data_IF_776926664896
#
_entry.id   IF_776926664896
#
_cell.length_a   1.000
_cell.length_b   1.000
_cell.length_c   1.000
_cell.angle_alpha   90.00
_cell.angle_beta   90.00
_cell.angle_gamma   90.00
#
_symmetry.space_group_name_H-M   'P 1'
#
loop_
_entity.id
_entity.type
_entity.pdbx_description
1 polymer ?
#
# COMPACT_ATOMS: atom_id res chain seq x y z
N UNK A 1 5.13 -74.99 48.22
CA UNK A 1 5.21 -73.35 47.56
C UNK A 1 5.58 -73.02 46.60
N UNK A 2 4.32 -73.64 45.51
CA UNK A 2 4.64 -73.30 43.89
C UNK A 2 4.21 -72.34 43.37
N UNK A 3 5.17 -71.51 42.69
CA UNK A 3 4.31 -70.08 42.02
C UNK A 3 3.89 -70.51 40.58
N UNK A 4 2.83 -69.91 40.51
CA UNK A 4 2.43 -69.91 39.16
C UNK A 4 2.97 -68.44 38.50
N UNK A 5 3.52 -68.77 37.40
CA UNK A 5 3.56 -67.33 36.35
C UNK A 5 2.32 -67.60 35.14
N UNK A 6 1.47 -65.87 35.38
CA UNK A 6 0.87 -66.08 34.63
C UNK A 6 1.33 -64.53 33.76
N UNK A 7 1.17 -64.81 32.35
CA UNK A 7 1.89 -64.00 31.12
C UNK A 7 0.47 -63.65 30.90
N UNK A 8 0.71 -61.96 30.90
CA UNK A 8 -0.22 -61.46 29.95
C UNK A 8 0.27 -60.41 28.99
N UNK A 9 0.44 -60.97 27.97
CA UNK A 9 1.08 -59.99 26.72
C UNK A 9 -0.18 -58.85 26.43
N UNK A 10 0.69 -57.98 26.53
CA UNK A 10 1.10 -56.58 25.89
C UNK A 10 1.11 -56.23 24.42
N UNK A 11 -0.28 -56.45 23.76
CA UNK A 11 0.27 -55.31 22.40
C UNK A 11 0.67 -54.36 21.95
N UNK A 12 1.74 -53.70 21.91
CA UNK A 12 1.94 -52.38 21.56
C UNK A 12 1.72 -52.10 20.51
N UNK A 13 0.71 -51.08 19.41
CA UNK A 13 0.78 -50.76 18.85
C UNK A 13 1.72 -49.50 18.56
N UNK A 14 2.48 -49.67 17.71
CA UNK A 14 3.24 -48.65 16.47
C UNK A 14 2.45 -47.92 15.83
N UNK A 15 2.09 -46.59 15.84
CA UNK A 15 1.71 -45.80 15.20
C UNK A 15 2.65 -45.41 14.76
N UNK A 16 3.21 -45.32 13.36
CA UNK A 16 4.07 -44.39 12.86
C UNK A 16 3.61 -43.49 11.75
N UNK A 17 3.18 -42.24 12.25
CA UNK A 17 2.57 -41.01 11.39
C UNK A 17 3.72 -40.82 10.61
N UNK A 18 4.05 -40.73 9.50
CA UNK A 18 4.78 -40.24 8.52
C UNK A 18 4.42 -39.21 8.11
N UNK A 19 5.02 -38.34 8.47
CA UNK A 19 4.94 -36.46 8.15
C UNK A 19 5.03 -36.31 6.63
N UNK A 20 4.36 -36.62 5.68
CA UNK A 20 4.35 -36.25 4.46
C UNK A 20 4.46 -34.54 4.37
N UNK A 21 5.84 -34.28 4.76
CA UNK A 21 6.27 -32.69 4.09
C UNK A 21 5.72 -33.02 2.77
N UNK A 22 4.85 -32.68 1.83
CA UNK A 22 4.89 -31.86 0.55
C UNK A 22 5.90 -30.85 0.29
N UNK A 23 6.60 -30.64 -0.03
CA UNK A 23 7.67 -29.79 -0.33
C UNK A 23 7.24 -28.77 -1.47
N UNK A 24 5.92 -28.37 -1.31
CA UNK A 24 5.86 -27.62 -2.44
C UNK A 24 6.83 -26.30 -2.63
N UNK A 25 7.47 -26.86 -3.27
CA UNK A 25 8.71 -26.11 -4.36
C UNK A 25 7.38 -24.78 -5.45
N UNK A 26 6.73 -24.21 -4.87
CA UNK A 26 6.17 -23.38 -6.06
C UNK A 26 7.33 -22.08 -6.24
N UNK A 27 8.17 -22.46 -7.22
CA UNK A 27 9.39 -21.62 -7.79
C UNK A 27 7.85 -21.30 -8.69
N UNK A 28 7.07 -20.33 -8.51
CA UNK A 28 6.19 -19.44 -9.02
C UNK A 28 6.37 -18.16 -9.46
N UNK A 29 7.06 -18.31 -10.95
CA UNK A 29 7.71 -17.19 -12.01
C UNK A 29 6.34 -16.92 -12.28
N UNK A 30 5.22 -16.94 -11.87
CA UNK A 30 3.71 -16.64 -12.33
C UNK A 30 3.95 -14.85 -12.59
N UNK A 31 4.25 -14.26 -13.44
CA UNK A 31 3.96 -13.03 -13.54
C UNK A 31 2.43 -12.81 -12.93
N UNK A 32 2.57 -11.32 -11.88
CA UNK A 32 1.36 -10.89 -11.22
C UNK A 32 0.13 -10.48 -12.68
N UNK A 33 -1.11 -10.86 -12.40
CA UNK A 33 -1.95 -10.06 -13.30
C UNK A 33 -2.64 -9.31 -12.97
N UNK A 34 -2.89 -9.19 -11.67
CA UNK A 34 -3.65 -8.25 -11.44
C UNK A 34 -2.82 -7.77 -9.94
N UNK A 35 -3.28 -5.62 -10.42
CA UNK A 35 -2.77 -5.43 -8.53
C UNK A 35 -3.24 -6.30 -7.72
N UNK A 36 -2.59 -5.95 -7.16
CA UNK A 36 -3.24 -6.63 -5.26
C UNK A 36 -2.56 -5.70 -4.18
N UNK A 37 -3.14 -4.72 -3.46
CA UNK A 37 -2.65 -3.96 -2.27
C UNK A 37 -3.38 -4.89 -1.25
N UNK A 38 -2.45 -4.87 -0.10
CA UNK A 38 -2.78 -5.61 1.31
C UNK A 38 -3.26 -4.54 2.25
N UNK A 39 -3.68 -3.26 2.00
CA UNK A 39 -4.17 -2.35 2.63
C UNK A 39 -5.20 -2.32 3.50
N UNK A 40 -6.12 -2.59 2.84
CA UNK A 40 -7.54 -2.97 3.78
C UNK A 40 -7.52 -4.46 4.28
N UNK A 41 -6.73 -5.14 4.26
CA UNK A 41 -6.59 -6.69 5.03
C UNK A 41 -5.39 -6.20 6.56
N UNK A 42 -4.75 -5.33 5.88
CA UNK A 42 -3.94 -4.64 6.96
C UNK A 42 -4.59 -4.31 8.35
N UNK A 43 -5.88 -3.32 7.17
CA UNK A 43 -6.58 -2.01 8.68
C UNK A 43 -7.04 -3.22 9.36
N UNK A 44 -7.53 -4.20 9.03
CA UNK A 44 -8.45 -4.92 9.06
C UNK A 44 -7.90 -5.52 10.54
N UNK A 45 -6.84 -6.59 10.50
CA UNK A 45 -5.78 -6.87 10.78
C UNK A 45 -5.55 -6.39 12.13
N UNK A 46 -5.20 -4.85 11.76
CA UNK A 46 -4.83 -3.58 12.70
C UNK A 46 -6.36 -3.17 13.72
N UNK A 47 -7.60 -3.28 13.47
CA UNK A 47 -8.72 -2.90 14.13
C UNK A 47 -9.19 -3.98 14.96
N UNK A 48 -8.81 -5.41 14.44
CA UNK A 48 -8.77 -6.39 15.60
C UNK A 48 -7.85 -6.45 16.30
N UNK A 49 -6.42 -5.99 16.21
CA UNK A 49 -5.89 -6.07 17.13
C UNK A 49 -5.64 -4.80 18.03
N UNK A 50 -6.46 -3.66 17.80
CA UNK A 50 -6.41 -2.60 18.62
C UNK A 50 -7.80 -2.02 18.11
N UNK A 51 -9.01 -2.71 19.03
CA UNK A 51 -9.92 -1.65 18.59
C UNK A 51 -10.23 -0.10 18.58
N UNK A 52 -9.11 0.54 19.67
CA UNK A 52 -9.60 1.64 19.50
C UNK A 52 -9.25 2.70 18.76
N UNK A 53 -8.35 2.18 17.32
CA UNK A 53 -8.21 2.47 16.20
C UNK A 53 -9.29 2.99 15.88
N UNK A 54 -10.08 2.16 15.61
CA UNK A 54 -12.04 2.91 14.73
C UNK A 54 -11.88 3.97 14.97
N UNK A 55 -11.94 4.53 16.99
CA UNK A 55 -12.05 5.65 17.61
C UNK A 55 -11.40 6.60 16.69
N UNK A 56 -9.75 6.64 16.53
CA UNK A 56 -8.65 7.18 16.41
C UNK A 56 -8.99 7.68 14.62
N UNK A 57 -8.98 6.48 13.72
CA UNK A 57 -10.01 6.64 12.50
C UNK A 57 -11.14 7.84 12.45
N UNK A 58 -12.18 7.28 13.13
CA UNK A 58 -13.01 8.33 12.87
C UNK A 58 -12.76 9.66 13.33
N UNK A 59 -12.04 10.05 14.73
CA UNK A 59 -11.65 11.51 14.95
C UNK A 59 -10.84 11.81 13.80
N UNK A 60 -10.07 11.39 12.63
CA UNK A 60 -9.33 12.12 11.60
C UNK A 60 -10.04 11.99 10.46
N UNK A 61 -11.17 11.11 10.39
CA UNK A 61 -12.24 11.50 9.39
C UNK A 61 -13.10 12.99 9.70
N UNK A 62 -13.10 12.84 11.15
CA UNK A 62 -14.36 14.43 11.31
C UNK A 62 -13.36 15.47 11.56
N UNK A 63 -11.91 15.19 11.53
CA UNK A 63 -11.17 16.34 10.88
C UNK A 63 -10.90 16.76 10.18
N UNK A 64 -10.78 15.51 9.37
CA UNK A 64 -10.75 15.87 7.29
C UNK A 64 -12.19 16.40 6.56
N UNK A 65 -12.86 16.29 7.08
CA UNK A 65 -14.13 16.95 6.43
C UNK A 65 -14.11 18.02 7.08
N UNK A 66 -14.04 18.34 8.38
CA UNK A 66 -14.47 20.07 9.34
C UNK A 66 -12.79 20.42 8.59
N UNK A 67 -11.61 20.09 8.45
CA UNK A 67 -10.91 21.29 7.48
C UNK A 67 -11.34 21.63 5.95
N UNK A 68 -11.77 20.29 5.42
CA UNK A 68 -12.36 20.84 4.00
C UNK A 68 -12.98 21.63 4.35
N UNK A 69 -14.63 21.45 5.09
CA UNK A 69 -15.64 22.27 4.66
C UNK A 69 -15.19 23.79 5.17
N UNK A 70 -14.25 24.22 6.41
CA UNK A 70 -13.77 25.59 6.52
C UNK A 70 -12.61 25.81 5.67
N UNK A 71 -12.15 25.36 4.90
CA UNK A 71 -11.01 25.50 3.78
C UNK A 71 -9.44 25.39 4.34
N UNK A 72 -9.80 24.70 5.39
CA UNK A 72 -8.51 24.64 6.35
C UNK A 72 -7.23 24.01 5.82
N UNK A 73 -7.05 24.18 4.41
CA UNK A 73 -5.72 23.39 3.99
C UNK A 73 -4.39 24.36 3.60
N UNK A 74 -3.51 23.00 3.35
CA UNK A 74 -2.76 23.82 3.28
C UNK A 74 -2.38 24.66 1.90
N UNK A 75 -1.99 25.12 2.12
CA UNK A 75 -1.71 27.09 1.29
C UNK A 75 -0.65 26.96 1.21
N UNK A 76 0.76 26.19 1.20
CA UNK A 76 2.08 26.16 0.97
C UNK A 76 2.45 24.68 0.20
N UNK A 77 4.05 25.15 -0.05
CA UNK A 77 4.45 23.53 -0.96
C UNK A 77 4.80 22.19 0.78
N UNK A 78 4.07 20.90 0.61
CA UNK A 78 4.29 20.02 1.41
C UNK A 78 5.58 19.54 1.00
N UNK A 79 6.55 19.30 1.55
CA UNK A 79 7.83 18.56 1.52
C UNK A 79 8.19 17.23 2.37
N UNK A 80 7.60 15.87 1.97
CA UNK A 80 8.08 14.73 2.65
C UNK A 80 9.28 13.84 2.57
N UNK A 81 9.58 14.52 3.93
CA UNK A 81 11.38 13.45 4.05
C UNK A 81 10.96 12.02 3.82
N UNK A 82 11.70 10.81 3.04
CA UNK A 82 11.28 10.14 2.95
C UNK A 82 13.21 8.92 3.32
N UNK A 83 12.70 7.54 4.02
CA UNK A 83 13.40 6.83 4.29
C UNK A 83 13.39 5.85 3.75
N UNK A 84 14.01 5.10 2.74
CA UNK A 84 14.25 3.70 2.27
C UNK A 84 14.78 2.82 2.96
N UNK A 85 14.09 1.54 3.00
CA UNK A 85 14.53 0.70 3.73
C UNK A 85 14.37 -0.46 3.14
N UNK A 86 15.68 -0.71 2.56
CA UNK A 86 15.94 -2.10 1.50
C UNK A 86 16.11 -3.37 2.68
N UNK A 87 15.50 -4.84 2.30
CA UNK A 87 15.47 -5.69 2.53
C UNK A 87 15.53 -6.67 1.58
N UNK A 88 16.44 -7.29 1.81
CA UNK A 88 17.06 -7.98 0.52
C UNK A 88 17.83 -9.96 1.13
N UNK A 89 17.58 -10.47 0.20
CA UNK A 89 18.39 -11.64 0.58
C UNK A 89 18.87 -12.11 -1.12
N UNK A 90 18.94 -11.50 -2.19
CA UNK A 90 19.21 -11.95 -3.39
C UNK A 90 19.94 -10.68 -3.89
N UNK A 91 20.75 -10.55 -4.89
CA UNK A 91 21.10 -9.10 -5.50
C UNK A 91 20.43 -8.51 -6.37
N UNK A 92 19.20 -9.13 -6.73
CA UNK A 92 18.02 -8.77 -7.68
C UNK A 92 17.23 -8.15 -6.36
N UNK A 93 16.78 -8.48 -5.39
CA UNK A 93 15.78 -7.81 -4.41
C UNK A 93 17.07 -6.68 -3.69
N UNK A 94 18.05 -6.73 -3.89
CA UNK A 94 18.24 -5.76 -3.14
C UNK A 94 19.07 -4.02 -4.24
N UNK A 95 18.08 -3.66 -4.61
CA UNK A 95 17.84 -2.52 -5.62
C UNK A 95 18.69 -1.44 -5.77
N UNK A 96 18.93 -1.20 -6.83
CA UNK A 96 20.23 -0.20 -7.14
C UNK A 96 19.56 1.69 -6.40
N UNK A 97 20.26 2.26 -5.70
CA UNK A 97 20.10 3.90 -5.86
C UNK A 97 19.26 4.47 -6.91
N UNK A 98 19.73 4.13 -8.19
CA UNK A 98 19.22 5.21 -8.91
C UNK A 98 17.54 4.43 -9.28
N UNK A 99 16.70 3.21 -9.17
CA UNK A 99 15.98 2.32 -8.78
C UNK A 99 14.73 3.45 -8.25
N UNK A 100 15.91 3.27 -6.52
CA UNK A 100 15.52 3.83 -5.44
C UNK A 100 15.09 5.71 -5.46
N UNK A 101 15.80 6.48 -6.71
CA UNK A 101 15.82 7.93 -6.56
C UNK A 101 14.87 7.74 -7.84
N UNK A 102 14.66 6.92 -8.89
CA UNK A 102 13.49 6.71 -9.66
C UNK A 102 12.00 6.67 -9.43
N UNK A 103 11.76 5.83 -8.12
CA UNK A 103 10.43 6.25 -7.03
C UNK A 103 9.81 7.36 -6.33
N UNK A 104 11.26 7.90 -6.18
CA UNK A 104 10.92 9.62 -5.88
C UNK A 104 10.52 10.56 -7.11
N UNK A 105 11.11 10.23 -8.17
CA UNK A 105 10.76 11.35 -9.10
C UNK A 105 9.47 10.63 -9.57
N UNK A 106 8.79 9.76 -9.69
CA UNK A 106 7.93 9.24 -9.73
C UNK A 106 6.66 10.17 -9.18
N UNK A 107 7.28 9.63 -7.55
CA UNK A 107 6.32 10.36 -6.60
C UNK A 107 5.97 11.74 -6.84
N UNK A 108 7.14 12.63 -7.02
CA UNK A 108 6.82 14.02 -7.18
C UNK A 108 6.29 14.39 -8.35
N UNK A 109 6.34 13.70 -9.67
CA UNK A 109 6.04 13.67 -11.10
C UNK A 109 4.09 13.80 -10.43
N UNK A 110 3.86 12.50 -10.27
CA UNK A 110 2.39 12.18 -10.13
C UNK A 110 1.45 12.90 -8.99
N UNK A 111 2.23 13.32 -7.63
CA UNK A 111 1.81 14.30 -6.58
C UNK A 111 1.53 15.58 -7.33
N UNK A 112 2.12 16.61 -8.66
CA UNK A 112 2.75 17.57 -8.80
C UNK A 112 1.63 17.66 -10.33
N UNK A 113 1.30 16.58 -10.36
CA UNK A 113 0.54 16.10 -11.91
C UNK A 113 1.76 16.68 -12.90
N UNK A 114 2.70 16.50 -13.25
CA UNK A 114 4.12 16.72 -13.77
C UNK A 114 4.50 15.92 -14.46
N UNK A 115 3.71 14.42 -14.30
CA UNK A 115 3.79 12.55 -15.35
C UNK A 115 2.81 12.86 -16.48
N UNK A 116 4.16 12.60 -17.21
CA UNK A 116 3.67 12.51 -18.92
C UNK A 116 2.32 12.25 -19.84
N UNK A 117 1.85 11.21 -19.01
CA UNK A 117 0.25 10.80 -19.31
C UNK A 117 -0.33 11.35 -18.66
N UNK A 118 -0.06 12.57 -17.39
CA UNK A 118 -1.44 13.29 -17.18
C UNK A 118 -2.25 14.00 -17.93
N UNK A 119 -2.26 14.40 -19.56
CA UNK A 119 -2.28 15.07 -20.56
C UNK A 119 -3.51 13.86 -20.90
N UNK A 120 -2.91 12.85 -20.78
CA UNK A 120 -4.50 11.35 -21.18
C UNK A 120 -5.85 11.31 -20.76
N UNK A 121 -5.91 12.02 -19.51
CA UNK A 121 -7.27 12.26 -18.38
C UNK A 121 -8.29 13.23 -19.19
N UNK A 122 -9.00 12.14 -19.12
CA UNK A 122 -10.35 12.21 -20.44
C UNK A 122 -11.11 13.65 -19.98
N UNK A 123 -11.87 14.16 -21.07
CA UNK A 123 -12.62 15.40 -21.11
C UNK A 123 -13.52 15.11 -19.86
N UNK A 124 -14.05 14.90 -19.28
CA UNK A 124 -15.10 14.59 -18.47
C UNK A 124 -14.80 14.85 -17.05
N UNK A 125 -13.32 14.49 -16.93
CA UNK A 125 -12.65 14.85 -15.57
C UNK A 125 -11.65 15.98 -15.34
N UNK A 126 -11.37 16.15 -16.80
CA UNK A 126 -10.22 17.35 -16.37
C UNK A 126 -10.39 18.54 -15.98
N UNK A 127 -11.76 18.28 -15.22
CA UNK A 127 -12.28 19.46 -14.12
C UNK A 127 -11.98 18.92 -13.26
N UNK A 128 -11.96 18.34 -12.83
CA UNK A 128 -11.59 17.66 -11.12
C UNK A 128 -10.28 17.18 -11.19
N UNK A 129 -9.33 17.02 -12.18
CA UNK A 129 -7.93 16.44 -12.48
C UNK A 129 -6.79 17.68 -11.69
N UNK A 130 -6.20 17.02 -10.60
CA UNK A 130 -5.59 17.74 -9.78
C UNK A 130 -3.64 17.62 -9.78
N UNK A 131 -3.14 19.20 -9.22
CA UNK A 131 -1.48 19.01 -9.20
C UNK A 131 -1.96 18.75 -7.21
N UNK A 132 -1.62 17.46 -6.93
CA UNK A 132 -1.76 17.79 -5.12
C UNK A 132 -0.44 18.62 -4.27
N UNK A 133 0.05 19.12 -5.35
CA UNK A 133 1.40 19.74 -4.47
C UNK A 133 2.07 19.53 -3.45
N UNK A 134 2.17 18.15 -3.71
CA UNK A 134 2.98 17.50 -2.10
C UNK A 134 3.74 17.08 -3.02
N UNK A 135 5.39 17.26 -2.52
CA UNK A 135 6.94 16.61 -2.97
C UNK A 135 7.46 16.05 -2.19
N UNK A 136 8.31 14.73 -2.53
CA UNK A 136 8.85 14.29 -1.58
C UNK A 136 10.39 14.18 -1.63
N UNK A 137 11.45 14.02 -1.28
CA UNK A 137 12.81 14.33 -0.91
C UNK A 137 13.39 13.09 -0.32
N UNK A 138 14.52 12.29 -0.79
CA UNK A 138 15.13 11.33 -0.19
C UNK A 138 15.92 11.41 0.66
N UNK A 139 16.02 11.51 2.17
CA UNK A 139 16.85 11.77 2.99
C UNK A 139 17.88 10.53 3.28
N UNK A 140 17.56 9.39 3.30
CA UNK A 140 18.20 8.47 3.73
C UNK A 140 17.56 6.76 3.08
N UNK A 141 18.85 6.14 2.66
CA UNK A 141 18.44 4.50 1.90
C UNK A 141 19.24 3.69 3.39
N UNK A 142 18.02 2.80 3.87
CA UNK A 142 19.18 1.82 4.69
C UNK A 142 18.72 0.83 4.16
N UNK A 143 20.02 -0.23 4.35
CA UNK A 143 19.71 -1.52 3.45
C UNK A 143 20.30 -2.68 4.39
N UNK A 144 19.80 -4.21 4.57
CA UNK A 144 19.89 -4.98 5.58
C UNK A 144 19.97 -6.21 4.69
N UNK A 145 20.90 -6.94 4.71
CA UNK A 145 20.75 -8.38 4.04
C UNK A 145 19.83 -9.24 5.09
N UNK A 146 18.88 -9.94 4.63
CA UNK A 146 18.31 -11.26 5.29
C UNK A 146 18.35 -12.58 4.59
N UNK A 147 17.79 -13.65 5.58
CA UNK A 147 17.73 -14.99 4.75
C UNK A 147 16.37 -15.19 4.82
N UNK A 148 15.10 -14.43 4.71
CA UNK A 148 13.93 -14.79 4.56
C UNK A 148 13.28 -14.24 3.00
N UNK A 149 12.93 -14.82 2.57
CA UNK A 149 12.43 -15.85 1.51
C UNK A 149 11.08 -14.53 0.91
N UNK A 150 9.81 -14.44 2.50
CA UNK A 150 9.36 -13.44 1.95
C UNK A 150 8.92 -13.06 3.01
N UNK A 151 8.50 -11.62 3.02
CA UNK A 151 8.24 -11.06 4.76
C UNK A 151 5.75 -10.87 5.12
N UNK A 152 5.31 -11.33 4.26
CA UNK A 152 4.46 -11.32 4.50
C UNK A 152 3.70 -9.52 4.62
N UNK A 153 2.62 -9.59 4.81
CA UNK A 153 2.02 -8.68 5.21
C UNK A 153 1.43 -8.55 6.80
N UNK A 154 2.47 -8.76 7.76
CA UNK A 154 2.21 -8.98 9.26
C UNK A 154 3.28 -8.05 9.89
N UNK A 155 3.73 -6.38 9.14
CA UNK A 155 4.66 -5.77 9.45
C UNK A 155 5.93 -6.04 10.04
N UNK A 156 6.66 -7.23 9.68
CA UNK A 156 8.00 -8.38 10.65
C UNK A 156 9.02 -7.35 9.78
N UNK A 157 8.94 -6.65 8.55
CA UNK A 157 10.20 -6.24 7.74
C UNK A 157 10.06 -4.79 8.87
N UNK A 158 9.27 -4.36 9.20
CA UNK A 158 9.11 -3.43 10.48
C UNK A 158 9.98 -3.16 11.86
N UNK A 159 10.18 -4.00 11.80
CA UNK A 159 10.55 -4.69 13.33
C UNK A 159 11.77 -4.85 13.43
N UNK A 160 12.89 -4.15 13.82
CA UNK A 160 14.52 -4.80 14.08
C UNK A 160 14.45 -5.66 14.78
N UNK A 161 13.57 -6.23 15.96
CA UNK A 161 13.71 -7.83 16.44
C UNK A 161 13.24 -8.65 15.89
N UNK A 162 12.53 -8.44 14.44
CA UNK A 162 12.23 -9.65 13.82
C UNK A 162 12.68 -9.81 12.47
N UNK A 163 14.06 -9.31 12.59
CA UNK A 163 15.07 -9.14 11.21
C UNK A 163 14.83 -8.07 10.48
N UNK A 164 13.82 -7.26 10.85
CA UNK A 164 13.35 -6.00 10.24
C UNK A 164 14.44 -4.86 10.13
N UNK A 165 13.56 -3.47 9.45
CA UNK A 165 14.37 -2.43 9.87
C UNK A 165 13.36 -1.77 10.60
N UNK A 166 13.36 -0.81 12.05
CA UNK A 166 12.34 0.00 12.71
C UNK A 166 12.19 0.76 11.77
N UNK A 167 11.05 1.62 12.20
CA UNK A 167 11.10 3.30 11.16
C UNK A 167 11.70 4.28 11.95
N UNK A 168 12.49 5.08 10.96
CA UNK A 168 13.08 6.57 11.39
C UNK A 168 12.54 7.17 11.42
N UNK A 169 12.41 7.88 12.44
CA UNK A 169 11.26 9.13 12.49
C UNK A 169 10.08 9.51 12.26
N UNK A 170 9.11 8.00 12.46
CA UNK A 170 8.28 8.06 11.62
C UNK A 170 6.86 9.08 12.06
N UNK A 171 6.96 10.10 12.47
CA UNK A 171 6.03 11.67 12.61
C UNK A 171 6.77 12.47 11.65
N UNK A 172 7.64 12.66 11.35
CA UNK A 172 8.14 13.55 10.06
C UNK A 172 9.31 12.74 9.29
N UNK A 173 9.49 11.38 8.81
CA UNK A 173 9.29 11.05 7.76
C UNK A 173 8.49 9.59 7.27
N UNK A 174 8.61 9.91 6.11
CA UNK A 174 7.76 8.73 5.30
C UNK A 174 8.62 7.49 5.25
N UNK A 175 8.32 6.50 5.90
CA UNK A 175 9.22 5.16 5.67
C UNK A 175 8.86 4.47 4.48
N UNK A 176 9.68 4.20 3.32
CA UNK A 176 9.35 3.02 2.72
C UNK A 176 9.81 1.62 2.62
N UNK A 177 9.45 0.89 3.08
CA UNK A 177 9.56 -0.30 3.06
C UNK A 177 9.93 -1.29 1.67
N UNK A 178 11.45 -1.48 0.92
CA UNK A 178 11.42 -2.25 -0.49
C UNK A 178 12.07 -3.54 0.34
N UNK A 179 11.02 -4.65 0.12
CA UNK A 179 11.47 -6.20 0.21
C UNK A 179 10.64 -7.47 -0.34
N UNK A 180 10.84 -8.40 -0.38
CA UNK A 180 9.96 -9.69 -1.23
C UNK A 180 9.05 -9.70 -0.53
N UNK A 181 7.45 -9.32 -0.72
CA UNK A 181 6.37 -8.93 0.07
C UNK A 181 5.63 -10.62 -0.04
N UNK A 182 5.73 -11.39 -1.31
CA UNK A 182 5.22 -12.63 -1.62
C UNK A 182 3.46 -12.31 -1.96
N UNK A 183 3.06 -13.47 -1.79
CA UNK A 183 1.16 -13.66 -2.26
C UNK A 183 0.78 -13.00 -3.70
N UNK A 184 1.75 -12.49 -3.98
CA UNK A 184 1.49 -12.06 -5.58
C UNK A 184 0.75 -10.19 -4.82
N UNK A 185 1.48 -10.02 -3.60
CA UNK A 185 0.96 -8.49 -3.16
C UNK A 185 1.74 -7.47 -3.94
N UNK A 186 1.69 -6.72 -4.14
CA UNK A 186 2.72 -5.60 -5.15
C UNK A 186 3.13 -4.72 -3.78
N UNK A 187 2.16 -4.06 -2.55
CA UNK A 187 2.14 -3.09 -1.61
C UNK A 187 1.34 -2.98 -0.98
N UNK A 188 1.87 -2.60 0.58
CA UNK A 188 0.46 -1.96 1.12
C UNK A 188 1.08 -0.92 2.19
N UNK A 189 0.20 0.27 3.07
CA UNK A 189 0.40 1.12 3.16
C UNK A 189 -0.17 0.66 5.28
N UNK A 190 0.12 1.78 5.70
CA UNK A 190 -0.73 2.12 7.25
C UNK A 190 -1.42 3.35 6.74
N UNK A 191 -2.80 3.15 7.24
CA UNK A 191 -3.66 4.55 7.74
C UNK A 191 -3.26 5.13 8.42
N UNK A 192 -3.55 6.71 8.42
CA UNK A 192 -3.70 7.23 9.90
C UNK A 192 -3.83 6.58 10.82
N UNK A 193 -3.51 7.09 11.77
CA UNK A 193 -4.43 6.65 13.39
C UNK A 193 -3.63 5.09 13.51
N UNK A 194 -2.99 4.60 13.24
CA UNK A 194 -2.15 3.49 12.97
C UNK A 194 -1.08 3.48 14.32
N UNK A 195 -0.50 2.40 15.02
CA UNK A 195 0.72 2.45 15.59
C UNK A 195 1.92 3.59 14.91
N UNK A 196 2.60 4.09 15.66
CA UNK A 196 3.99 4.29 14.95
C UNK A 196 5.08 3.53 15.01
N UNK A 197 4.87 2.61 15.39
CA UNK A 197 6.02 1.80 15.51
C UNK A 197 6.18 0.60 13.86
N UNK A 198 4.68 1.03 13.08
CA UNK A 198 4.57 0.39 12.08
C UNK A 198 4.21 1.36 10.58
N UNK A 199 4.11 2.47 11.24
CA UNK A 199 3.76 3.90 10.44
C UNK A 199 4.88 3.81 8.77
N UNK A 200 4.07 4.19 7.72
CA UNK A 200 4.75 4.14 6.35
C UNK A 200 4.19 2.74 5.42
N UNK A 201 5.06 2.98 4.41
CA UNK A 201 4.44 1.93 3.63
C UNK A 201 5.08 0.86 2.77
N UNK A 202 5.20 -0.41 2.54
CA UNK A 202 6.02 -1.46 2.01
C UNK A 202 5.72 -1.81 0.52
N UNK A 203 6.34 -2.05 -0.24
CA UNK A 203 6.48 -2.33 -1.62
C UNK A 203 7.50 -3.48 -1.93
N UNK A 204 7.24 -4.55 -2.97
CA UNK A 204 7.96 -5.76 -3.36
C UNK A 204 8.87 -5.08 -3.95
N UNK A 205 9.97 -5.37 -3.79
CA UNK A 205 11.24 -5.01 -4.41
C UNK A 205 11.24 -5.15 -6.23
N UNK A 206 10.46 -6.21 -7.01
CA UNK A 206 10.09 -6.24 -7.99
C UNK A 206 8.94 -4.71 -8.70
N UNK A 207 8.52 -3.91 -7.92
CA UNK A 207 6.92 -3.08 -8.10
C UNK A 207 7.97 -1.60 -7.63
N UNK A 208 9.02 -1.46 -7.47
CA UNK A 208 9.60 -0.20 -6.81
C UNK A 208 10.76 0.52 -7.71
N UNK A 209 9.72 1.91 -7.76
CA UNK A 209 10.23 2.36 -8.60
C UNK A 209 10.49 2.27 -10.12
N UNK A 210 11.02 2.58 -11.37
CA UNK A 210 11.14 2.49 -12.76
C UNK A 210 11.72 0.87 -12.61
N UNK A 211 10.91 -0.44 -12.38
CA UNK A 211 11.73 -1.90 -12.00
C UNK A 211 11.72 -2.61 -13.32
N UNK A 212 12.30 -2.11 -15.10
CA UNK A 212 12.54 -2.79 -15.76
C UNK A 212 11.44 -3.58 -16.36
N UNK A 213 11.19 -3.72 -17.73
CA UNK A 213 10.31 -4.17 -18.23
C UNK A 213 9.66 -5.83 -18.00
N UNK A 214 10.64 -6.30 -17.04
CA UNK A 214 10.26 -7.43 -16.86
C UNK A 214 9.31 -7.99 -15.69
N UNK A 215 9.04 -6.41 -15.05
CA UNK A 215 7.70 -6.78 -14.21
C UNK A 215 6.88 -5.73 -14.81
N UNK A 216 6.68 -5.33 -15.60
CA UNK A 216 5.56 -5.00 -16.88
C UNK A 216 4.11 -5.76 -15.76
N UNK A 217 3.07 -5.66 -15.69
CA UNK A 217 2.77 -4.17 -16.21
C UNK A 217 3.03 -3.06 -14.97
N UNK A 218 3.22 -3.41 -13.72
CA UNK A 218 3.96 -2.81 -12.65
C UNK A 218 4.70 -2.53 -12.46
N UNK A 219 5.60 -1.79 -13.09
CA UNK A 219 7.14 -1.53 -13.75
C UNK A 219 7.35 0.23 -13.57
N UNK A 220 5.80 1.27 -13.81
CA UNK A 220 6.25 2.25 -13.47
C UNK A 220 6.56 3.25 -11.84
N UNK A 221 5.99 2.21 -11.33
CA UNK A 221 6.23 3.08 -10.04
C UNK A 221 4.97 3.60 -9.03
N UNK A 222 3.78 3.25 -10.12
CA UNK A 222 2.71 3.81 -9.94
C UNK A 222 1.90 2.59 -8.35
N UNK A 223 2.68 1.65 -8.07
CA UNK A 223 2.45 0.77 -6.74
C UNK A 223 2.58 1.87 -5.67
N UNK A 224 3.66 2.45 -5.38
CA UNK A 224 3.99 3.64 -4.66
C UNK A 224 3.33 4.72 -4.10
N UNK A 225 3.18 5.16 -5.69
CA UNK A 225 1.74 6.72 -5.53
C UNK A 225 0.53 6.18 -5.20
N UNK A 226 -0.25 4.56 -5.49
CA UNK A 226 -1.01 4.13 -4.78
C UNK A 226 -1.08 3.88 -3.10
N UNK A 227 -0.06 3.11 -2.97
CA UNK A 227 -0.12 2.85 -0.96
C UNK A 227 0.28 4.21 -0.41
N UNK A 228 0.87 5.46 -0.99
CA UNK A 228 1.17 6.84 -0.41
C UNK A 228 0.14 7.34 -0.33
N UNK A 229 -1.15 7.23 -1.50
CA UNK A 229 -2.85 7.22 -1.37
C UNK A 229 -2.83 7.00 -0.11
N UNK A 230 -2.86 5.78 0.61
CA UNK A 230 -3.42 5.12 1.50
C UNK A 230 -2.90 5.61 2.58
N UNK A 231 -1.20 5.81 2.64
CA UNK A 231 -0.76 6.85 4.31
C UNK A 231 -1.25 8.18 4.18
N UNK A 232 -1.78 8.73 3.13
CA UNK A 232 -2.46 10.29 2.94
C UNK A 232 -4.05 10.15 3.31
N UNK A 233 -4.77 8.94 3.56
CA UNK A 233 -6.01 9.14 4.01
C UNK A 233 -7.11 8.70 2.83
N UNK A 234 -6.70 8.23 1.74
CA UNK A 234 -7.36 8.00 0.62
C UNK A 234 -7.37 6.41 0.59
N UNK A 235 -8.58 5.79 0.40
CA UNK A 235 -9.11 5.17 0.27
C UNK A 235 -9.29 4.31 -1.14
N UNK A 236 -9.62 2.84 -1.11
CA UNK A 236 -9.90 2.62 -2.94
C UNK A 236 -10.83 3.20 -3.22
N UNK A 237 -10.97 3.07 -4.86
CA UNK A 237 -12.19 4.33 -5.55
C UNK A 237 -13.34 3.82 -5.16
N UNK A 238 -13.46 2.72 -5.33
CA UNK A 238 -14.86 1.75 -5.32
C UNK A 238 -15.15 1.56 -3.48
N UNK A 239 -14.20 2.00 -2.46
CA UNK A 239 -14.87 2.03 -1.28
C UNK A 239 -14.66 0.43 -0.59
N UNK A 240 -13.95 -0.53 -1.07
CA UNK A 240 -13.74 -1.34 -0.53
C UNK A 240 -15.30 -2.31 -0.37
N UNK A 241 -16.14 -1.81 -1.24
CA UNK A 241 -17.77 -2.69 -1.02
C UNK A 241 -18.11 -2.80 -2.52
N UNK A 242 -19.51 -3.32 -2.72
CA UNK A 242 -20.04 -2.85 -4.19
C UNK A 242 -21.04 -1.54 -3.73
N UNK A 243 -20.34 -0.72 -4.78
CA UNK A 243 -21.41 0.62 -4.79
C UNK A 243 -20.70 1.13 -3.53
N UNK A 244 -19.35 1.10 -2.94
CA UNK A 244 -19.14 1.62 -1.69
C UNK A 244 -18.63 3.13 -1.85
N UNK A 245 -17.90 4.06 -0.85
CA UNK A 245 -17.36 5.11 -0.56
C UNK A 245 -16.22 5.60 -0.60
N UNK A 246 -15.45 6.51 -1.32
CA UNK A 246 -14.11 6.16 -0.42
C UNK A 246 -13.90 7.51 0.22
N UNK A 247 -15.15 8.19 0.37
CA UNK A 247 -15.68 9.35 0.63
C UNK A 247 -14.71 10.56 0.40
N UNK A 248 -14.63 10.47 -1.63
CA UNK A 248 -14.32 11.59 -1.89
C UNK A 248 -15.53 11.95 -3.32
N UNK A 249 -16.31 13.02 -2.98
CA UNK A 249 -17.19 13.49 -3.76
C UNK A 249 -17.25 13.93 -5.24
N UNK A 250 -16.33 13.68 -5.53
CA UNK A 250 -15.69 14.32 -7.13
C UNK A 250 -14.78 13.02 -7.90
N UNK A 251 -15.13 12.05 -6.86
CA UNK A 251 -14.45 10.65 -7.51
C UNK A 251 -15.75 9.49 -8.03
N UNK A 252 -16.31 9.21 -8.70
CA UNK A 252 -17.69 8.85 -9.51
C UNK A 252 -17.38 7.34 -8.55
N UNK A 253 -18.74 6.39 -8.00
CA UNK A 253 -19.06 5.29 -7.60
C UNK A 253 -18.83 4.50 -8.65
N UNK A 254 -17.77 3.68 -8.31
CA UNK A 254 -17.51 2.39 -8.54
C UNK A 254 -18.16 1.10 -8.27
N UNK A 255 -18.26 0.16 -9.01
CA UNK A 255 -19.17 -1.09 -8.85
C UNK A 255 -18.23 -1.93 -7.78
N UNK A 256 -16.67 -1.92 -8.51
CA UNK A 256 -16.07 -2.92 -7.98
C UNK A 256 -14.19 -2.32 -8.25
N UNK A 257 -13.10 -2.76 -7.80
CA UNK A 257 -12.22 -2.86 -8.75
C UNK A 257 -11.95 -2.78 -9.91
N UNK A 258 -11.13 -2.08 -10.89
CA UNK A 258 -10.94 -2.31 -12.33
C UNK A 258 -9.30 -2.79 -12.20
N UNK A 259 -8.96 -3.43 -13.40
CA UNK A 259 -7.78 -3.71 -13.92
C UNK A 259 -7.22 -3.80 -15.39
N UNK A 260 -5.98 -4.16 -15.48
CA UNK A 260 -5.37 -3.79 -16.68
C UNK A 260 -5.48 -2.41 -17.36
N UNK A 261 -5.86 -2.15 -18.60
CA UNK A 261 -6.10 -1.00 -19.25
C UNK A 261 -7.53 -1.14 -20.12
N UNK A 262 -8.73 -0.86 -18.62
CA UNK A 262 -10.22 -0.68 -19.23
C UNK A 262 -10.05 0.30 -20.29
N UNK A 263 -11.33 -0.15 -21.39
CA UNK A 263 -11.47 0.81 -22.45
C UNK A 263 -12.30 2.23 -21.92
N UNK A 264 -12.26 3.21 -22.36
CA UNK A 264 -12.88 4.57 -21.83
C UNK A 264 -14.11 4.61 -23.01
N UNK A 265 -14.96 4.75 -22.37
CA UNK A 265 -15.41 5.26 -21.22
C UNK A 265 -16.35 3.43 -20.55
N UNK A 266 -15.40 3.62 -19.45
CA UNK A 266 -16.20 2.25 -18.47
C UNK A 266 -17.55 2.83 -17.50
N UNK A 267 -18.50 1.88 -17.15
CA UNK A 267 -19.51 2.14 -16.67
C UNK A 267 -20.01 1.28 -15.74
N UNK A 268 -20.31 1.74 -14.84
CA UNK A 268 -20.25 1.36 -13.30
C UNK A 268 -22.12 1.23 -12.95
N UNK A 269 -22.16 -0.31 -12.52
CA UNK A 269 -23.17 -1.20 -12.48
C UNK A 269 -23.70 -0.03 -11.07
N UNK A 270 -23.37 0.58 -10.15
CA UNK A 270 -24.50 1.18 -9.15
C UNK A 270 -25.08 2.37 -9.94
N UNK A 271 -26.12 2.87 -9.14
CA UNK A 271 -27.46 3.55 -9.49
C UNK A 271 -26.82 4.85 -10.28
N UNK A 272 -27.86 5.36 -11.28
CA UNK A 272 -27.18 6.38 -11.94
C UNK A 272 -25.93 5.93 -13.05
N UNK A 273 -25.71 4.84 -13.24
CA UNK A 273 -24.27 4.56 -14.28
C UNK A 273 -23.27 5.45 -14.55
N UNK A 274 -22.71 5.72 -13.20
CA UNK A 274 -21.71 6.45 -13.24
C UNK A 274 -20.42 6.05 -14.31
N UNK A 275 -19.87 7.16 -15.20
CA UNK A 275 -18.77 6.81 -15.96
C UNK A 275 -17.83 6.29 -14.63
N UNK A 276 -16.69 5.25 -14.77
CA UNK A 276 -15.77 4.99 -13.82
C UNK A 276 -14.72 5.85 -14.07
N UNK A 277 -13.75 6.24 -13.00
CA UNK A 277 -12.82 6.92 -13.20
C UNK A 277 -11.58 6.03 -13.02
N UNK A 278 -11.27 5.22 -14.16
CA UNK A 278 -10.77 4.05 -13.85
C UNK A 278 -9.06 4.12 -14.06
N UNK A 279 -8.57 5.86 -14.18
CA UNK A 279 -7.23 6.30 -14.60
C UNK A 279 -6.91 6.44 -13.51
N UNK A 280 -7.58 6.63 -12.18
CA UNK A 280 -7.35 7.54 -11.13
C UNK A 280 -6.50 6.47 -9.97
N UNK A 281 -5.29 6.43 -9.56
CA UNK A 281 -4.36 6.19 -9.07
C UNK A 281 -5.00 5.19 -7.84
N UNK A 282 -5.82 5.54 -7.28
CA UNK A 282 -6.07 4.13 -6.38
C UNK A 282 -7.53 3.47 -6.67
N UNK A 283 -7.39 3.26 -7.76
CA UNK A 283 -7.86 1.81 -8.59
C UNK A 283 -6.70 0.80 -8.90
N UNK A 284 -7.51 -0.68 -9.47
CA UNK A 284 -6.14 -1.54 -9.39
C UNK A 284 -5.96 -1.78 -10.76
N UNK A 285 -5.87 -0.68 -11.59
CA UNK A 285 -5.84 -1.07 -13.03
C UNK A 285 -3.80 -0.54 -12.97
N UNK A 286 -3.24 -1.62 -14.84
CA UNK A 286 -1.99 -1.27 -14.82
C UNK A 286 -1.21 0.38 -14.34
N UNK A 287 0.05 -0.36 -14.05
CA UNK A 287 0.75 1.36 -13.68
C UNK A 287 0.49 2.74 -15.34
N UNK A 288 0.56 2.05 -16.44
CA UNK A 288 0.83 2.76 -17.56
C UNK A 288 -1.22 3.03 -18.18
N UNK A 289 -2.01 2.71 -17.10
CA UNK A 289 -3.47 3.24 -16.94
C UNK A 289 -4.16 4.00 -16.19
N UNK A 290 -3.07 4.12 -15.03
CA UNK A 290 -3.17 5.55 -14.14
C UNK A 290 -2.53 6.67 -13.87
N UNK A 291 -3.57 7.44 -13.48
CA UNK A 291 -2.13 8.71 -14.38
C UNK A 291 -2.64 10.09 -13.58
N UNK A 292 -4.08 9.91 -12.99
CA UNK A 292 -4.15 11.17 -12.14
C UNK A 292 -5.09 10.61 -10.80
N UNK A 293 -5.04 12.45 -9.78
CA UNK A 293 -5.89 12.49 -8.56
C UNK A 293 -6.65 13.25 -8.87
N UNK A 294 -7.91 13.30 -7.97
CA UNK A 294 -8.97 14.40 -7.81
C UNK A 294 -8.57 15.29 -7.14
N UNK A 295 -9.38 16.49 -7.53
CA UNK A 295 -9.18 17.89 -6.65
C UNK A 295 -9.75 17.87 -4.87
N UNK A 296 -10.87 16.62 -5.32
CA UNK A 296 -11.63 15.98 -3.45
C UNK A 296 -10.56 15.05 -3.09
N UNK A 297 -10.02 14.30 -3.97
CA UNK A 297 -8.48 13.51 -2.91
C UNK A 297 -7.22 14.36 -2.47
N UNK A 298 -6.90 15.55 -3.48
CA UNK A 298 -5.90 16.48 -2.89
C UNK A 298 -6.55 17.11 -1.54
N UNK A 299 -8.02 17.48 -1.47
CA UNK A 299 -8.05 18.21 -0.44
C UNK A 299 -8.05 17.16 1.06
N UNK A 300 -8.65 15.95 0.64
CA UNK A 300 -8.26 14.76 1.88
C UNK A 300 -7.23 14.88 2.08
N UNK A 301 -5.73 14.62 1.48
CA UNK A 301 -4.78 14.67 1.75
C UNK A 301 -4.00 16.01 2.29
N UNK A 302 -4.47 17.13 1.64
CA UNK A 302 -4.12 18.27 2.30
C UNK A 302 -4.33 18.26 4.22
N UNK A 303 -5.63 18.20 4.16
CA UNK A 303 -6.19 18.15 5.25
C UNK A 303 -5.10 17.41 6.88
N UNK A 304 -4.99 16.14 6.54
CA UNK A 304 -4.12 15.92 7.71
C UNK A 304 -3.18 16.39 7.79
N UNK A 305 -2.46 17.22 7.05
CA UNK A 305 -1.21 17.86 7.77
C UNK A 305 -1.13 19.53 7.97
N UNK A 306 -2.49 19.51 7.72
CA UNK A 306 -2.65 21.10 8.65
C UNK A 306 -2.64 20.85 10.08
N UNK A 307 -2.30 22.28 10.81
CA UNK A 307 -1.95 21.85 12.76
C UNK A 307 -3.38 21.14 12.94
N UNK A 308 -2.93 19.82 13.79
CA UNK A 308 -4.13 19.61 14.61
C UNK A 308 -4.66 18.07 14.18
N UNK A 309 -4.32 17.76 12.48
CA UNK A 309 -4.32 16.60 11.51
C UNK A 309 -2.97 15.79 11.88
N UNK A 310 -3.48 14.27 11.75
CA UNK A 310 -3.06 12.51 11.95
C UNK A 310 -1.46 13.11 11.74
N UNK A 311 -1.17 14.19 10.60
CA UNK A 311 0.50 14.19 10.56
C UNK A 311 0.89 15.84 10.17
N UNK A 312 0.61 16.32 11.02
CA UNK A 312 0.58 18.04 11.67
C UNK A 312 2.65 17.87 11.44
N UNK A 313 2.94 16.89 12.22
CA UNK A 313 4.40 17.30 12.56
C UNK A 313 5.46 17.37 11.25
N UNK A 314 5.26 16.65 10.03
CA UNK A 314 5.47 16.99 8.68
C UNK A 314 5.69 18.34 7.82
N UNK A 315 4.83 19.06 8.67
CA UNK A 315 5.44 20.57 8.97
C UNK A 315 4.81 21.66 7.71
N UNK A 316 3.68 22.13 8.18
CA UNK A 316 3.19 23.44 7.64
C UNK A 316 3.02 24.20 8.45
#
# INVERSE_FOLDING_TARGET
MKKLILSAAAVLLFFSCQNDQTDLTNTDTSAVTKRNCASQDVLEAQLKADPSLAIRMNQIEAFTEKAMLTKRLVNGKVVIPVVVNVLYRTAAENISDAQIQSQIDVLNKDFTATNSDFSNTPALFSGVAANVGITFELKQIIRKSTTKTSWGTTDTMKNAKRGGIAPTSPTTNLNLWVCTIGGGILGYAQFPGGSSATDGVAIDSKYFGLSGSANAPYNLGRTATHEVGHWMNLRHIWGDASCGSDLVSDTPTHNDANYGVPAYPHYSTCSGTPVEMTMNYMDYTDDNAMFMFSTGQKSRMSAIFVSGGARASFGI
#
